data_IF_748748335884
#
_entry.id   IF_748748335884
#
_cell.length_a   1.000
_cell.length_b   1.000
_cell.length_c   1.000
_cell.angle_alpha   90.00
_cell.angle_beta   90.00
_cell.angle_gamma   90.00
#
_symmetry.space_group_name_H-M   'P 1'
#
loop_
_entity.id
_entity.type
_entity.pdbx_description
1 polymer ?
#
# COMPACT_ATOMS: atom_id res chain seq x y z
N UNK A 1 -12.67 16.06 35.83
CA UNK A 1 -12.40 16.18 34.56
C UNK A 1 -12.67 15.19 33.78
N UNK A 2 -13.66 15.29 33.02
CA UNK A 2 -13.89 14.08 31.53
C UNK A 2 -12.84 14.84 30.63
N UNK A 3 -12.04 13.39 30.18
CA UNK A 3 -11.17 13.71 28.86
C UNK A 3 -12.56 13.37 28.07
N UNK A 4 -12.23 14.41 27.23
CA UNK A 4 -13.12 14.40 25.77
C UNK A 4 -11.98 13.73 24.83
N UNK A 5 -11.86 12.58 24.81
CA UNK A 5 -11.38 11.56 23.59
C UNK A 5 -11.88 12.55 22.50
N UNK A 6 -10.47 12.70 21.86
CA UNK A 6 -10.81 13.44 20.92
C UNK A 6 -11.05 12.66 19.80
N UNK A 7 -11.92 12.50 18.99
CA UNK A 7 -12.81 11.69 18.04
C UNK A 7 -12.09 12.04 16.62
N UNK A 8 -11.57 11.33 15.73
CA UNK A 8 -10.92 11.25 14.07
C UNK A 8 -12.46 12.13 13.78
N UNK A 9 -12.42 12.64 12.76
CA UNK A 9 -13.69 13.05 11.56
C UNK A 9 -13.94 12.21 10.27
N UNK A 10 -13.02 11.29 10.36
CA UNK A 10 -12.46 10.22 9.17
C UNK A 10 -12.11 8.94 9.39
N UNK A 11 -13.01 7.46 8.72
CA UNK A 11 -12.34 6.18 9.03
C UNK A 11 -10.82 6.33 9.71
N UNK A 12 -10.07 5.55 9.72
CA UNK A 12 -8.77 5.03 10.43
C UNK A 12 -8.61 3.69 9.94
N UNK A 13 -7.83 3.31 8.99
CA UNK A 13 -7.50 2.20 8.58
C UNK A 13 -6.35 1.89 9.35
N UNK A 14 -6.31 1.03 10.09
CA UNK A 14 -4.81 0.58 11.02
C UNK A 14 -4.65 -0.85 10.13
N UNK A 15 -3.64 -1.23 10.67
CA UNK A 15 -2.65 -2.35 10.17
C UNK A 15 -2.42 -3.05 11.53
N UNK A 16 -3.41 -4.59 11.07
CA UNK A 16 -3.21 -5.57 11.95
C UNK A 16 -2.67 -6.79 12.13
N UNK A 17 -1.37 -7.43 12.25
CA UNK A 17 -1.36 -8.59 12.12
C UNK A 17 -0.33 -8.96 11.19
N UNK A 18 0.36 -7.62 10.27
CA UNK A 18 1.52 -7.27 8.87
C UNK A 18 2.70 -6.23 9.75
N UNK A 19 2.78 -6.02 11.10
CA UNK A 19 3.64 -5.03 10.98
C UNK A 19 4.71 -5.27 11.01
N UNK A 20 5.17 -6.45 11.08
CA UNK A 20 6.73 -6.49 11.11
C UNK A 20 6.91 -7.03 9.41
N UNK A 21 6.29 -8.01 9.04
CA UNK A 21 6.60 -7.80 7.59
C UNK A 21 6.36 -6.38 7.01
N UNK A 22 5.87 -5.67 6.99
CA UNK A 22 5.38 -4.11 6.74
C UNK A 22 7.06 -3.34 6.98
N UNK A 23 7.52 -3.80 7.95
CA UNK A 23 8.62 -3.12 8.99
C UNK A 23 9.57 -4.02 8.16
N UNK A 24 9.83 -4.87 7.45
CA UNK A 24 10.93 -5.94 7.21
C UNK A 24 10.93 -5.11 5.49
N UNK A 25 9.92 -5.44 4.90
CA UNK A 25 9.80 -4.58 3.54
C UNK A 25 10.52 -3.45 3.52
N UNK A 26 9.54 -2.24 4.15
CA UNK A 26 10.15 -1.11 4.32
C UNK A 26 11.29 -1.01 4.70
N UNK A 27 12.34 -1.76 5.46
CA UNK A 27 13.72 -1.54 5.88
C UNK A 27 14.69 -1.85 4.51
N UNK A 28 14.20 -2.79 3.57
CA UNK A 28 14.80 -3.07 2.31
C UNK A 28 14.40 -2.33 1.26
N UNK A 29 13.46 -1.36 1.50
CA UNK A 29 13.04 -0.19 0.52
C UNK A 29 14.18 1.07 0.61
N UNK A 30 14.72 1.73 -0.54
CA UNK A 30 15.62 2.60 -0.69
C UNK A 30 14.53 3.93 0.15
N UNK A 31 15.71 4.18 0.99
CA UNK A 31 14.91 5.67 1.76
C UNK A 31 14.86 7.00 0.76
N UNK A 32 15.61 6.64 -0.28
CA UNK A 32 14.78 7.89 -1.52
C UNK A 32 14.17 7.36 -2.79
N UNK A 33 13.87 6.10 -2.15
CA UNK A 33 12.82 5.85 -3.18
C UNK A 33 10.98 6.11 -2.55
N UNK A 34 10.35 6.68 -3.99
CA UNK A 34 9.15 7.00 -3.13
C UNK A 34 8.24 5.84 -2.96
N UNK A 35 7.56 5.68 -1.87
CA UNK A 35 6.43 4.84 -1.39
C UNK A 35 4.60 5.27 -1.61
N UNK A 36 4.25 4.18 -2.59
CA UNK A 36 3.06 4.57 -3.02
C UNK A 36 2.12 3.58 -2.05
N UNK A 37 1.17 3.99 -1.63
CA UNK A 37 -0.04 2.98 -0.42
C UNK A 37 -1.32 2.99 -0.96
N UNK A 38 -1.55 1.88 -0.63
CA UNK A 38 -3.82 1.86 -0.31
C UNK A 38 -3.78 2.82 0.43
N UNK A 39 -4.74 2.69 1.42
CA UNK A 39 -5.63 3.83 2.81
C UNK A 39 -4.67 3.38 3.96
N UNK A 40 -4.11 1.93 3.93
CA UNK A 40 -3.22 2.15 5.22
C UNK A 40 -1.35 1.75 4.94
N UNK A 41 -1.26 3.47 5.26
CA UNK A 41 0.34 3.97 5.06
C UNK A 41 0.91 4.58 6.39
N UNK A 42 0.39 4.61 7.51
CA UNK A 42 0.72 5.18 8.31
C UNK A 42 2.90 4.64 9.00
N UNK A 43 2.75 3.25 8.70
CA UNK A 43 3.87 2.40 9.25
C UNK A 43 4.82 3.48 8.01
N UNK A 44 4.63 3.24 6.73
CA UNK A 44 5.90 3.78 5.64
C UNK A 44 5.55 5.23 5.53
N UNK A 45 4.99 5.85 6.11
CA UNK A 45 5.16 7.27 6.59
C UNK A 45 5.89 7.87 7.44
N UNK A 46 5.83 6.82 8.69
CA UNK A 46 6.97 7.14 9.82
C UNK A 46 8.08 6.34 9.35
N UNK A 47 8.29 5.19 8.74
CA UNK A 47 9.44 5.09 7.78
C UNK A 47 10.49 5.67 7.30
N UNK A 48 9.77 6.54 6.34
CA UNK A 48 9.97 7.55 5.78
C UNK A 48 10.68 8.80 6.09
N UNK A 49 10.45 9.00 7.64
CA UNK A 49 10.80 9.59 9.08
C UNK A 49 9.81 11.18 9.11
N UNK A 50 8.79 10.75 8.59
CA UNK A 50 7.55 11.20 9.06
C UNK A 50 7.60 12.19 10.42
N UNK A 51 7.25 12.97 11.18
CA UNK A 51 7.24 12.98 12.64
C UNK A 51 5.55 12.69 12.91
N UNK A 52 5.70 11.19 13.98
CA UNK A 52 4.92 10.84 14.89
C UNK A 52 3.92 12.03 14.93
N UNK A 53 4.06 13.41 15.73
CA UNK A 53 3.21 14.73 16.07
C UNK A 53 2.49 15.05 14.45
N UNK A 54 3.24 14.68 13.50
CA UNK A 54 2.70 15.00 12.37
C UNK A 54 1.58 14.43 11.36
N UNK A 55 1.89 12.99 11.58
CA UNK A 55 0.95 12.41 11.30
C UNK A 55 -0.52 11.91 12.16
N UNK A 56 -0.24 12.41 13.48
CA UNK A 56 -1.22 12.02 14.05
C UNK A 56 -2.02 13.46 13.78
N UNK A 57 -1.66 14.54 13.71
CA UNK A 57 -2.48 16.16 13.09
C UNK A 57 -3.13 15.97 12.22
N UNK A 58 -2.63 15.14 11.21
CA UNK A 58 -2.88 14.63 9.68
C UNK A 58 -4.49 13.50 10.00
N UNK A 59 -4.24 12.55 10.90
CA UNK A 59 -5.14 11.67 11.04
C UNK A 59 -6.50 12.47 12.04
N UNK A 60 -5.79 13.18 12.92
CA UNK A 60 -7.43 14.39 13.52
C UNK A 60 -7.69 14.96 12.78
N UNK A 61 -6.94 15.14 11.81
CA UNK A 61 -7.84 16.00 10.75
C UNK A 61 -8.22 15.72 9.69
N UNK A 62 -8.54 14.29 9.70
CA UNK A 62 -9.33 13.71 8.62
C UNK A 62 -8.99 13.38 7.55
N UNK A 63 -7.69 13.19 7.48
CA UNK A 63 -6.72 12.71 6.49
C UNK A 63 -6.14 11.54 6.48
N UNK A 64 -6.41 10.96 7.26
CA UNK A 64 -5.99 9.35 7.37
C UNK A 64 -5.69 8.25 6.31
N UNK A 65 -6.48 8.39 5.49
CA UNK A 65 -6.36 7.31 4.30
C UNK A 65 -5.71 7.63 3.26
N UNK A 66 -5.81 8.89 2.70
CA UNK A 66 -5.22 10.07 1.62
C UNK A 66 -3.91 10.68 1.91
N UNK A 67 -3.04 10.63 2.10
CA UNK A 67 -1.91 11.72 1.98
C UNK A 67 -1.21 11.76 0.41
N UNK A 68 -0.72 12.47 0.38
CA UNK A 68 0.32 13.73 -0.25
C UNK A 68 1.32 14.33 0.39
N UNK A 69 2.46 13.95 0.78
CA UNK A 69 3.49 14.36 1.23
C UNK A 69 4.84 14.10 -0.17
N UNK A 70 5.26 14.68 -0.54
CA UNK A 70 6.15 15.00 -1.56
C UNK A 70 7.54 15.04 -0.57
N UNK A 71 8.06 16.14 0.56
CA UNK A 71 8.79 16.19 1.27
C UNK A 71 9.41 14.54 1.57
N UNK A 72 8.06 13.76 1.89
CA UNK A 72 8.77 12.16 2.50
C UNK A 72 8.59 11.27 1.18
N UNK A 73 8.21 11.64 0.02
CA UNK A 73 8.02 10.64 -0.95
C UNK A 73 7.13 9.66 -1.08
N UNK A 74 6.00 10.39 -0.27
CA UNK A 74 4.88 9.04 0.43
C UNK A 74 4.02 10.45 -0.58
N UNK A 75 2.51 8.70 -1.12
CA UNK A 75 1.63 8.67 -1.43
C UNK A 75 0.64 7.68 -1.02
N UNK A 76 -0.33 8.35 -0.41
CA UNK A 76 -1.63 7.04 -0.59
C UNK A 76 -3.33 7.65 -1.24
N UNK A 77 -3.87 6.83 -1.47
CA UNK A 77 -4.77 6.84 -1.99
C UNK A 77 -6.31 5.77 -1.29
N UNK A 78 -7.03 5.95 -1.26
CA UNK A 78 -8.54 5.53 -0.64
C UNK A 78 -9.25 4.70 -1.67
N UNK A 79 -8.57 5.11 -3.12
CA UNK A 79 -9.10 4.61 -4.00
C UNK A 79 -8.65 3.42 -4.54
N UNK A 80 -9.00 2.34 -4.57
CA UNK A 80 -8.64 0.60 -5.02
C UNK A 80 -7.75 1.00 -6.45
N UNK A 81 -6.93 0.07 -6.62
CA UNK A 81 -5.83 -0.02 -7.89
C UNK A 81 -5.80 1.80 -7.81
N UNK A 82 -5.83 3.06 -7.37
CA UNK A 82 -5.23 4.19 -7.74
C UNK A 82 -4.47 4.78 -7.43
N UNK A 83 -3.46 4.07 -6.87
CA UNK A 83 -1.85 4.47 -6.27
C UNK A 83 -1.22 3.19 -7.56
N UNK A 84 -1.63 2.79 -8.14
CA UNK A 84 -0.75 1.56 -9.34
C UNK A 84 -0.47 2.47 -10.63
N UNK A 85 -1.25 2.72 -11.14
CA UNK A 85 -0.95 3.26 -12.45
C UNK A 85 0.04 5.20 -12.21
N UNK A 86 -0.22 5.21 -10.95
CA UNK A 86 0.43 6.55 -10.92
C UNK A 86 1.78 6.26 -10.01
N UNK A 87 1.96 5.08 -9.54
CA UNK A 87 3.49 4.43 -9.72
C UNK A 87 4.51 4.47 -10.56
N UNK A 88 3.18 3.84 -11.63
CA UNK A 88 4.17 3.67 -13.27
C UNK A 88 4.56 5.13 -13.79
N UNK A 89 3.45 6.27 -13.56
CA UNK A 89 3.84 7.55 -13.83
C UNK A 89 4.82 7.81 -13.38
N UNK A 90 5.29 8.02 -12.00
CA UNK A 90 5.93 8.32 -11.17
C UNK A 90 7.15 7.94 -11.76
N UNK A 91 7.64 6.46 -11.62
CA UNK A 91 9.15 5.68 -12.56
C UNK A 91 9.41 6.37 -13.80
N UNK A 92 7.79 6.17 -15.00
CA UNK A 92 8.54 6.68 -16.05
C UNK A 92 9.37 8.04 -15.52
N UNK A 93 8.46 9.25 -15.34
CA UNK A 93 9.19 10.41 -14.41
C UNK A 93 10.83 10.47 -14.69
N UNK A 94 10.85 9.35 -13.23
CA UNK A 94 12.14 8.78 -12.48
C UNK A 94 12.93 8.75 -14.10
N UNK A 95 12.99 7.36 -14.76
CA UNK A 95 13.57 7.19 -15.55
C UNK A 95 13.60 8.26 -16.67
N UNK A 96 12.74 9.32 -17.08
CA UNK A 96 13.11 10.09 -17.93
C UNK A 96 14.07 11.46 -17.55
N UNK A 97 13.86 11.61 -16.71
CA UNK A 97 14.80 12.33 -15.83
C UNK A 97 16.34 12.02 -15.80
N UNK A 98 16.31 10.82 -15.44
CA UNK A 98 17.81 9.87 -15.50
C UNK A 98 18.30 9.77 -14.03
N UNK A 99 17.11 10.14 -13.33
CA UNK A 99 17.26 9.83 -11.38
C UNK A 99 17.34 8.44 -11.08
N UNK A 100 18.13 8.01 -9.99
CA UNK A 100 18.34 6.76 -9.58
C UNK A 100 17.43 6.83 -8.70
N UNK A 101 15.82 7.10 -8.32
CA UNK A 101 15.47 6.75 -7.52
C UNK A 101 14.18 5.54 -7.90
N UNK A 102 13.99 4.28 -7.22
CA UNK A 102 12.74 4.09 -7.30
C UNK A 102 11.47 4.14 -6.69
N UNK A 103 10.67 2.90 -7.28
CA UNK A 103 9.44 3.59 -6.97
C UNK A 103 8.58 2.10 -6.12
N UNK A 104 8.17 2.20 -5.04
CA UNK A 104 7.91 1.20 -3.98
C UNK A 104 6.19 1.34 -3.89
N UNK A 105 5.72 0.34 -4.65
CA UNK A 105 3.86 0.70 -4.96
C UNK A 105 3.13 -0.73 -4.07
N UNK A 106 2.72 -0.50 -2.79
CA UNK A 106 1.87 -1.11 -1.57
C UNK A 106 0.53 -1.17 -2.14
N UNK A 107 0.15 -2.69 -2.31
CA UNK A 107 -1.25 -2.78 -2.60
C UNK A 107 -2.25 -4.17 -1.97
N UNK A 108 -2.95 -4.30 -1.78
CA UNK A 108 -3.47 -5.36 -1.17
C UNK A 108 -3.87 -6.44 -2.63
N UNK A 109 -3.81 -7.77 -2.43
CA UNK A 109 -3.65 -9.02 -2.90
C UNK A 109 -5.49 -9.06 -4.13
N UNK A 110 -6.24 -8.24 -3.68
CA UNK A 110 -7.62 -8.35 -4.50
C UNK A 110 -7.31 -7.05 -5.32
N UNK A 111 -6.37 -6.27 -5.48
CA UNK A 111 -5.78 -4.83 -5.96
C UNK A 111 -4.78 -5.28 -7.53
N UNK A 112 -3.95 -6.39 -6.85
CA UNK A 112 -2.71 -6.66 -7.50
C UNK A 112 -3.69 -7.76 -8.71
N UNK A 113 -5.07 -8.25 -8.73
CA UNK A 113 -5.69 -8.92 -9.42
C UNK A 113 -6.51 -8.23 -10.10
N UNK A 114 -6.47 -6.97 -9.83
CA UNK A 114 -7.39 -5.95 -10.89
C UNK A 114 -6.43 -5.96 -12.26
N UNK A 115 -7.44 -5.58 -13.97
CA UNK A 115 -6.76 -5.32 -15.64
C UNK A 115 -6.02 -4.21 -14.60
N UNK A 116 -6.16 -2.92 -13.96
CA UNK A 116 -5.09 -1.79 -13.92
C UNK A 116 -3.83 -2.25 -12.87
N UNK A 117 -3.79 -3.29 -12.33
CA UNK A 117 -2.53 -3.72 -11.75
C UNK A 117 -1.82 -4.58 -12.68
N UNK A 118 -2.65 -5.40 -13.39
CA UNK A 118 -1.98 -6.27 -14.27
C UNK A 118 -1.30 -5.59 -15.79
N UNK A 119 -2.09 -4.36 -16.36
CA UNK A 119 -1.66 -3.52 -17.15
C UNK A 119 -0.54 -2.56 -17.04
N UNK A 120 -0.51 -1.77 -15.57
CA UNK A 120 0.53 -1.44 -14.87
C UNK A 120 2.23 -1.95 -14.99
N UNK A 121 1.76 -3.10 -14.14
CA UNK A 121 3.11 -4.30 -14.40
C UNK A 121 3.57 -4.46 -15.41
N UNK A 122 2.58 -4.88 -16.52
CA UNK A 122 2.87 -4.73 -17.89
C UNK A 122 3.79 -4.30 -18.48
N UNK A 123 3.19 -2.75 -18.36
CA UNK A 123 3.99 -1.38 -18.74
C UNK A 123 5.09 -1.07 -18.11
N UNK A 124 5.20 -0.97 -17.30
CA UNK A 124 6.50 -1.32 -15.81
C UNK A 124 7.65 -2.06 -16.50
N UNK A 125 7.49 -3.12 -16.30
CA UNK A 125 8.15 -4.61 -17.31
C UNK A 125 8.74 -4.16 -18.52
N UNK A 126 7.78 -3.92 -19.78
CA UNK A 126 8.31 -3.89 -20.93
C UNK A 126 9.10 -2.35 -20.85
N UNK A 127 8.81 -1.34 -20.60
CA UNK A 127 9.39 -0.14 -20.32
C UNK A 127 10.63 -0.05 -19.26
N UNK A 128 11.16 -1.28 -18.69
CA UNK A 128 12.38 -1.50 -17.46
C UNK A 128 12.06 0.07 -16.77
N UNK A 129 11.07 0.06 -15.99
CA UNK A 129 11.10 1.10 -14.80
C UNK A 129 11.18 0.49 -13.58
N UNK A 130 11.44 1.90 -12.99
CA UNK A 130 12.06 1.50 -11.35
C UNK A 130 10.98 1.05 -10.37
N UNK A 131 10.43 0.03 -10.41
CA UNK A 131 8.97 -0.27 -9.79
C UNK A 131 9.08 -1.39 -8.85
N UNK A 132 8.93 -1.46 -7.73
CA UNK A 132 8.59 -2.60 -7.01
C UNK A 132 7.68 -2.58 -6.11
N UNK A 133 6.40 -3.81 -6.57
CA UNK A 133 5.52 -3.98 -6.30
C UNK A 133 5.11 -5.01 -5.19
N UNK A 134 4.53 -4.24 -4.43
CA UNK A 134 4.57 -4.87 -2.89
C UNK A 134 3.11 -5.24 -2.35
N UNK A 135 2.89 -6.42 -2.65
CA UNK A 135 1.58 -7.37 -2.24
C UNK A 135 1.39 -7.83 -1.06
N UNK A 136 0.50 -7.41 -0.39
CA UNK A 136 0.48 -7.64 0.78
C UNK A 136 -0.76 -8.73 1.20
N UNK A 137 -0.93 -9.86 1.08
CA UNK A 137 -1.60 -10.87 1.35
C UNK A 137 -2.67 -11.19 2.39
N UNK A 138 -3.39 -10.77 3.15
CA UNK A 138 -4.39 -11.21 3.72
C UNK A 138 -5.92 -12.80 3.17
N UNK A 139 -5.97 -12.52 2.11
CA UNK A 139 -6.59 -13.69 1.35
C UNK A 139 -8.05 -12.38 1.47
N UNK A 140 -8.08 -11.66 1.90
CA UNK A 140 -9.61 -10.98 1.67
C UNK A 140 -9.69 -9.37 1.31
N UNK A 141 -10.04 -8.98 0.62
CA UNK A 141 -10.83 -7.48 0.30
C UNK A 141 -12.00 -7.39 1.11
N UNK A 142 -12.24 -6.09 1.80
CA UNK A 142 -13.07 -6.13 2.83
C UNK A 142 -13.81 -7.66 3.61
N UNK A 143 -14.86 -8.05 3.13
CA UNK A 143 -15.07 -9.68 3.97
C UNK A 143 -15.17 -10.40 2.41
N UNK A 144 -14.82 -9.91 1.25
CA UNK A 144 -14.86 -10.81 -0.34
C UNK A 144 -13.27 -11.54 -0.29
N UNK A 145 -13.79 -12.90 -0.29
CA UNK A 145 -12.22 -13.83 -0.04
C UNK A 145 -11.64 -13.40 -1.93
N UNK A 146 -10.55 -13.50 -1.60
CA UNK A 146 -10.10 -12.92 -3.08
C UNK A 146 -10.25 -14.15 -4.02
N UNK A 147 -9.52 -15.30 -3.56
CA UNK A 147 -9.32 -16.25 -4.66
C UNK A 147 -10.66 -17.10 -5.27
N UNK A 148 -12.11 -16.57 -4.45
CA UNK A 148 -13.78 -16.76 -4.50
C UNK A 148 -13.97 -15.89 -5.72
N UNK A 149 -13.60 -14.77 -5.50
CA UNK A 149 -13.94 -13.71 -6.33
C UNK A 149 -13.88 -13.24 -7.71
N UNK A 150 -12.32 -14.06 -8.21
CA UNK A 150 -11.49 -14.02 -9.27
C UNK A 150 -11.80 -15.59 -9.36
N UNK A 151 -12.34 -16.33 -9.09
CA UNK A 151 -11.85 -17.98 -9.75
C UNK A 151 -10.48 -18.35 -9.92
N UNK A 152 -9.30 -18.24 -8.92
CA UNK A 152 -8.52 -18.23 -8.93
C UNK A 152 -8.12 -19.62 -7.98
N UNK A 153 -6.88 -20.31 -8.78
CA UNK A 153 -6.36 -21.38 -8.05
C UNK A 153 -4.81 -20.88 -7.49
N UNK A 154 -4.89 -20.01 -8.26
CA UNK A 154 -2.62 -19.54 -7.42
C UNK A 154 -3.37 -17.71 -8.57
N UNK A 155 -2.50 -17.18 -7.55
CA UNK A 155 -2.04 -15.56 -7.88
C UNK A 155 -1.10 -15.73 -8.36
N UNK A 156 -1.05 -14.78 -9.89
CA UNK A 156 0.10 -14.63 -10.64
C UNK A 156 0.95 -14.39 -10.43
N UNK A 157 1.45 -13.24 -8.96
CA UNK A 157 2.60 -13.81 -8.62
C UNK A 157 3.23 -14.65 -7.78
N UNK A 158 2.70 -15.56 -7.50
CA UNK A 158 2.62 -16.83 -7.14
C UNK A 158 3.46 -17.96 -8.28
N UNK A 159 3.10 -17.77 -9.21
CA UNK A 159 3.58 -18.58 -10.68
C UNK A 159 4.53 -17.66 -10.83
N UNK A 160 4.99 -16.86 -10.70
CA UNK A 160 5.80 -16.10 -11.15
C UNK A 160 7.39 -16.38 -9.99
N UNK A 161 7.79 -17.77 -10.15
CA UNK A 161 9.36 -18.06 -9.67
C UNK A 161 9.86 -16.77 -10.12
N UNK A 162 11.06 -16.08 -9.37
CA UNK A 162 11.97 -15.28 -9.25
C UNK A 162 11.80 -14.11 -9.96
N UNK A 163 10.69 -13.20 -10.00
CA UNK A 163 10.62 -12.02 -10.23
C UNK A 163 11.38 -10.60 -9.26
N UNK A 164 12.36 -10.37 -9.84
CA UNK A 164 13.00 -9.24 -8.67
C UNK A 164 12.15 -7.98 -8.76
N UNK A 165 11.05 -7.85 -9.31
CA UNK A 165 10.18 -6.17 -9.13
C UNK A 165 9.21 -6.41 -8.60
N UNK A 166 8.61 -7.68 -7.64
CA UNK A 166 7.47 -8.16 -7.20
C UNK A 166 7.84 -8.49 -5.62
N UNK A 167 7.74 -8.01 -4.50
CA UNK A 167 7.66 -8.42 -3.01
C UNK A 167 6.58 -8.80 -2.74
N UNK A 168 5.90 -10.09 -2.33
CA UNK A 168 5.12 -10.51 -1.65
C UNK A 168 4.71 -11.59 -0.06
N UNK A 169 4.05 -10.90 0.90
CA UNK A 169 3.77 -11.43 2.25
C UNK A 169 2.49 -11.84 2.56
N UNK A 170 2.44 -13.13 3.27
CA UNK A 170 0.88 -13.59 3.49
C UNK A 170 0.86 -12.56 5.10
N UNK A 171 -0.01 -12.58 5.45
CA UNK A 171 -0.57 -12.59 7.05
C UNK A 171 -2.03 -12.20 7.43
N UNK A 172 -2.58 -12.58 8.36
CA UNK A 172 -3.45 -12.97 8.94
C UNK A 172 -3.84 -11.67 10.60
N UNK A 173 -5.10 -11.23 9.72
CA UNK A 173 -5.29 -10.12 10.73
C UNK A 173 -5.64 -10.63 11.96
N UNK A 174 -5.09 -9.92 12.98
CA UNK A 174 -5.35 -10.33 14.53
C UNK A 174 -7.09 -9.84 15.26
N UNK A 175 -7.37 -8.90 14.73
CA UNK A 175 -8.36 -7.96 15.23
C UNK A 175 -9.51 -7.58 14.21
N UNK A 176 -10.49 -8.08 14.57
CA UNK A 176 -11.83 -7.30 13.30
C UNK A 176 -11.80 -5.88 12.87
N UNK A 177 -11.53 -5.28 11.94
CA UNK A 177 -11.75 -4.08 11.53
C UNK A 177 -12.10 -3.97 9.86
N UNK A 178 -12.25 -3.07 9.09
CA UNK A 178 -12.85 -2.32 8.21
C UNK A 178 -11.24 -3.62 7.17
N UNK A 179 -11.80 -4.30 6.55
CA UNK A 179 -10.80 -5.37 5.55
C UNK A 179 -10.37 -6.23 6.04
N UNK A 180 -10.93 -6.58 7.25
CA UNK A 180 -10.55 -7.72 8.40
C UNK A 180 -11.05 -9.04 8.17
N UNK A 181 -12.52 -8.92 7.35
CA UNK A 181 -13.37 -10.05 6.78
C UNK A 181 -14.45 -9.72 7.61
N UNK A 182 -14.80 -8.98 8.78
CA UNK A 182 -15.70 -8.64 9.43
C UNK A 182 -16.15 -7.50 9.41
N UNK A 183 -17.77 -6.88 9.04
CA UNK A 183 -18.26 -5.50 8.96
C UNK A 183 -18.23 -4.80 10.29
N UNK A 184 -17.75 -3.73 10.45
CA UNK A 184 -17.66 -2.54 11.30
C UNK A 184 -18.20 -1.54 10.84
N UNK A 185 -19.99 -1.13 11.73
CA UNK A 185 -20.39 0.25 11.61
C UNK A 185 -19.43 1.26 12.41
N UNK A 186 -18.72 2.03 12.68
CA UNK A 186 -18.61 3.55 13.12
C UNK A 186 -19.44 4.21 13.37
#
# INVERSE_FOLDING_TARGET
>A
MSSTAQKSHAPVDLYFGNEQACIDVVRRVCPEGWSLCSWRSHYQCLRKGMPPRQLTAEIMAGRAISFCFPKYRILSSAIVGGVVSVAASIALGIKCSGDQACVYCFMGEMTAETGIAHESVKYCRNHQLPVTWVIEDNGKSVCTNTKAAWALASHWWELENGATDVISYRYENHYPHAGAGSRIQF
#
